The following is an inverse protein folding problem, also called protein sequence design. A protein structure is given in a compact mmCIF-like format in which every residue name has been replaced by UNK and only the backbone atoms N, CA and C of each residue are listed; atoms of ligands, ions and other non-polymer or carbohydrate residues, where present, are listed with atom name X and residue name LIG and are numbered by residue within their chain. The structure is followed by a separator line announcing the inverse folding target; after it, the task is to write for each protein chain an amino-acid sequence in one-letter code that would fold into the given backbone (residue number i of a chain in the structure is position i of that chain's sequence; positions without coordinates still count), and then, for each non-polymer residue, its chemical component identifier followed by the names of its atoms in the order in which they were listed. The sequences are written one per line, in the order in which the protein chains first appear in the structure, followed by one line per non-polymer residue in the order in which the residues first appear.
data_IF_925390725551
#
_entry.id   IF_925390725551
#
_cell.length_a   1.000
_cell.length_b   1.000
_cell.length_c   1.000
_cell.angle_alpha   90.00
_cell.angle_beta   90.00
_cell.angle_gamma   90.00
#
_symmetry.space_group_name_H-M   'P 1'
#
loop_
_entity.id
_entity.type
_entity.pdbx_description
1 polymer ?
#
# COMPACT_ATOMS: atom_id res chain seq x y z
N UNK A 1 -8.07 8.78 -7.45
CA UNK A 1 -6.47 8.72 -7.83
C UNK A 1 -5.94 9.34 -9.10
N UNK A 2 -4.86 9.87 -9.48
CA UNK A 2 -4.79 11.16 -10.40
C UNK A 2 -3.03 11.06 -10.41
N UNK A 3 -2.50 10.69 -11.66
CA UNK A 3 -1.23 10.74 -11.68
C UNK A 3 -0.28 12.62 -11.90
N UNK A 4 0.84 13.13 -11.10
CA UNK A 4 0.68 14.22 -10.85
C UNK A 4 1.59 14.54 -11.52
N UNK A 5 3.19 13.48 -11.58
CA UNK A 5 4.01 13.54 -12.44
C UNK A 5 4.73 12.24 -12.39
N UNK A 6 5.70 11.73 -13.20
CA UNK A 6 6.39 11.03 -13.71
C UNK A 6 7.97 10.93 -13.35
N UNK A 7 8.16 10.59 -12.71
CA UNK A 7 10.13 10.63 -13.39
C UNK A 7 11.14 9.28 -13.29
N UNK A 8 11.58 8.98 -14.31
CA UNK A 8 12.40 7.76 -14.13
C UNK A 8 11.39 6.02 -13.84
N UNK A 9 11.79 5.90 -12.92
CA UNK A 9 11.02 4.43 -12.24
C UNK A 9 10.12 5.13 -10.82
N UNK A 10 9.89 6.11 -11.03
CA UNK A 10 8.94 6.63 -9.86
C UNK A 10 7.52 7.58 -10.57
N UNK A 11 6.47 7.71 -9.94
CA UNK A 11 5.45 8.03 -9.89
C UNK A 11 4.97 8.87 -9.03
N UNK A 12 4.20 10.61 -9.07
CA UNK A 12 3.81 10.97 -7.99
C UNK A 12 2.04 10.96 -7.99
N UNK A 13 1.07 10.52 -7.54
CA UNK A 13 -0.26 10.22 -7.29
C UNK A 13 -1.00 11.23 -6.10
N UNK A 14 -1.86 12.05 -6.57
CA UNK A 14 -2.75 12.55 -5.45
C UNK A 14 -3.61 11.45 -5.15
N UNK A 15 -4.31 10.74 -3.90
CA UNK A 15 -4.97 9.85 -3.93
C UNK A 15 -5.99 10.08 -2.42
N UNK A 16 -7.09 10.14 -2.65
CA UNK A 16 -7.97 10.30 -1.52
C UNK A 16 -7.93 9.54 -0.35
N UNK A 17 -8.91 10.43 0.67
CA UNK A 17 -8.97 9.56 1.81
C UNK A 17 -9.29 8.23 1.88
N UNK A 18 -10.17 7.58 0.80
CA UNK A 18 -10.68 6.68 0.29
C UNK A 18 -10.04 5.59 0.05
N UNK A 19 -9.55 5.84 -1.43
CA UNK A 19 -8.77 5.13 -1.66
C UNK A 19 -7.73 4.59 -1.24
N UNK A 20 -6.91 5.14 -0.22
CA UNK A 20 -6.09 5.14 0.38
C UNK A 20 -6.39 4.24 1.66
N UNK A 21 -7.14 4.27 2.11
CA UNK A 21 -8.14 3.05 3.24
C UNK A 21 -8.26 1.70 2.27
N UNK A 22 -8.89 1.82 0.45
CA UNK A 22 -8.94 0.58 0.11
C UNK A 22 -7.45 -0.17 0.09
N UNK A 23 -6.56 1.02 -0.07
CA UNK A 23 -5.27 0.12 -0.25
C UNK A 23 -4.43 -0.38 0.57
N UNK A 24 -4.60 0.63 1.93
CA UNK A 24 -4.25 -0.13 3.23
C UNK A 24 -5.28 -1.64 3.95
N UNK A 25 -6.68 -1.39 3.72
CA UNK A 25 -7.06 -2.34 3.70
C UNK A 25 -6.60 -3.94 3.17
N UNK A 26 -6.66 -3.68 1.92
CA UNK A 26 -5.87 -4.91 0.73
C UNK A 26 -4.56 -5.56 1.49
N UNK A 27 -3.42 -4.39 1.96
CA UNK A 27 -2.03 -4.61 2.43
C UNK A 27 -2.60 -5.19 3.48
N UNK A 28 -3.40 -4.80 4.60
CA UNK A 28 -3.20 -5.40 5.38
C UNK A 28 -4.02 -7.46 5.46
N UNK A 29 -4.82 -7.56 4.66
CA UNK A 29 -5.63 -8.81 4.36
C UNK A 29 -4.73 -9.41 3.78
N UNK A 30 -3.44 -8.96 2.59
CA UNK A 30 -2.42 -9.81 2.25
C UNK A 30 -1.09 -10.23 3.25
N UNK A 31 -1.22 -9.18 4.40
CA UNK A 31 0.16 -9.09 5.43
C UNK A 31 -0.27 -10.33 6.37
N UNK A 32 -1.90 -9.83 6.76
CA UNK A 32 -2.15 -10.44 7.85
C UNK A 32 -3.67 -10.88 8.31
N UNK A 33 -4.45 -10.74 7.35
CA UNK A 33 -5.93 -11.40 7.19
C UNK A 33 -5.75 -13.28 6.35
N UNK A 34 -5.20 -13.06 5.24
CA UNK A 34 -4.75 -14.70 4.88
C UNK A 34 -3.71 -14.95 4.34
N UNK A 35 -3.70 -16.27 4.44
CA UNK A 35 -2.62 -17.36 3.56
C UNK A 35 -1.98 -16.89 2.49
N UNK A 36 -1.62 -16.39 1.98
CA UNK A 36 -0.85 -15.95 0.43
C UNK A 36 -0.13 -17.35 0.41
N UNK A 37 0.04 -18.55 -0.23
CA UNK A 37 1.18 -19.44 -1.07
C UNK A 37 2.16 -18.38 -1.68
N UNK A 38 3.23 -19.12 -1.78
CA UNK A 38 4.40 -18.35 -2.90
C UNK A 38 3.84 -17.01 -2.97
N UNK A 39 3.83 -16.26 -2.07
CA UNK A 39 3.63 -15.00 -1.33
C UNK A 39 4.41 -13.64 -2.85
N UNK A 40 5.77 -13.96 -2.68
CA UNK A 40 6.35 -13.02 -3.24
C UNK A 40 6.85 -13.57 -4.75
N UNK A 41 6.19 -14.44 -5.16
CA UNK A 41 5.99 -14.52 -6.67
C UNK A 41 4.96 -14.22 -7.23
N UNK A 42 3.62 -14.37 -6.22
CA UNK A 42 2.42 -13.52 -6.48
C UNK A 42 2.04 -12.19 -6.35
N UNK A 43 3.03 -11.13 -5.04
CA UNK A 43 2.57 -9.99 -5.08
C UNK A 43 3.62 -9.38 -5.67
N UNK A 44 5.06 -9.96 -6.38
CA UNK A 44 5.92 -9.50 -6.57
C UNK A 44 6.93 -8.49 -6.05
N UNK A 45 7.02 -8.70 -4.24
CA UNK A 45 7.53 -7.92 -3.17
C UNK A 45 7.78 -9.21 -2.05
N UNK A 46 8.57 -8.87 -1.22
CA UNK A 46 8.37 -9.92 -0.22
C UNK A 46 8.01 -9.37 0.82
N UNK A 47 7.00 -10.42 1.51
CA UNK A 47 6.17 -9.97 3.05
C UNK A 47 6.65 -9.10 4.00
N UNK A 48 7.83 -8.87 4.19
CA UNK A 48 8.04 -7.56 4.57
C UNK A 48 8.35 -6.45 4.45
N UNK A 49 9.01 -6.55 2.99
CA UNK A 49 8.18 -4.77 2.13
C UNK A 49 7.17 -4.67 2.36
N UNK A 50 6.20 -5.28 1.93
CA UNK A 50 4.73 -5.20 1.37
C UNK A 50 4.25 -4.69 3.27
N UNK A 51 4.53 -5.51 4.75
CA UNK A 51 4.39 -4.94 5.95
C UNK A 51 5.15 -3.88 5.99
N UNK A 52 6.42 -3.24 5.17
CA UNK A 52 6.85 -2.26 6.01
C UNK A 52 6.07 -0.74 4.90
N UNK A 53 5.46 -1.49 3.72
CA UNK A 53 5.01 -0.45 3.30
C UNK A 53 3.12 -0.05 3.60
N UNK A 54 2.47 -1.06 3.88
CA UNK A 54 1.71 -1.31 4.78
C UNK A 54 1.67 -0.27 6.26
N UNK A 55 2.78 -0.32 7.09
CA UNK A 55 2.89 0.10 7.97
C UNK A 55 2.99 1.99 7.67
N UNK A 56 4.06 2.30 6.65
CA UNK A 56 4.34 3.68 6.41
C UNK A 56 2.14 4.04 5.92
N UNK A 57 1.76 3.57 4.90
CA UNK A 57 0.18 4.11 4.70
C UNK A 57 -0.61 4.08 5.81
N UNK A 58 -0.69 2.91 6.79
CA UNK A 58 -1.35 3.34 8.25
C UNK A 58 -0.73 4.34 8.89
N UNK A 59 -0.04 4.93 8.64
CA UNK A 59 0.73 6.23 9.74
C UNK A 59 0.08 7.58 8.59
N UNK A 60 0.47 7.66 7.44
CA UNK A 60 -0.67 8.40 6.61
C UNK A 60 -1.54 8.67 6.43
N UNK A 61 -2.70 7.45 6.78
CA UNK A 61 -3.91 7.70 7.11
C UNK A 61 -4.23 7.97 8.63
N UNK A 62 -3.37 7.92 9.65
CA UNK A 62 -3.61 7.89 10.61
C UNK A 62 -3.32 9.61 11.18
N UNK A 63 -2.55 10.42 9.93
CA UNK A 63 -2.54 11.43 10.08
C UNK A 63 -3.36 12.31 9.35
N UNK A 64 -4.16 11.79 8.64
CA UNK A 64 -5.26 12.77 7.68
C UNK A 64 -6.93 12.52 8.52
N UNK A 65 -6.87 11.71 8.96
CA UNK A 65 -7.98 11.50 10.06
C UNK A 65 -8.05 12.31 11.82
N UNK A 66 -6.55 13.17 11.62
CA UNK A 66 -6.32 13.55 13.21
C UNK A 66 -7.24 15.14 13.00
#
# INVERSE_FOLDING_TARGET
MDVISLAGKQAQLTIDENELLILNSVLNEICNGISVPEFETRIGASKEDVCALLNDIGQILANMMA
#
